data_IF_576948568847
#
_entry.id   IF_576948568847
#
_cell.length_a   1.000
_cell.length_b   1.000
_cell.length_c   1.000
_cell.angle_alpha   90.00
_cell.angle_beta   90.00
_cell.angle_gamma   90.00
#
_symmetry.space_group_name_H-M   'P 1'
#
loop_
_entity.id
_entity.type
_entity.pdbx_description
1 polymer ?
#
# COMPACT_ATOMS: atom_id res chain seq x y z
N UNK A 1 11.03 31.30 -13.22
CA UNK A 1 10.15 31.69 -12.12
C UNK A 1 9.14 30.48 -11.68
N UNK A 2 8.45 30.54 -13.40
CA UNK A 2 6.87 29.11 -13.36
C UNK A 2 7.86 27.97 -12.75
N UNK A 3 8.76 27.58 -13.53
CA UNK A 3 9.14 26.07 -13.32
C UNK A 3 9.37 26.10 -11.37
N UNK A 4 9.89 27.17 -10.42
CA UNK A 4 10.33 26.73 -9.16
C UNK A 4 8.77 27.11 -8.51
N UNK A 5 7.91 27.62 -9.11
CA UNK A 5 6.55 27.86 -7.58
C UNK A 5 5.78 26.75 -8.20
N UNK A 6 5.89 26.01 -9.56
CA UNK A 6 5.27 24.49 -9.92
C UNK A 6 5.99 23.77 -8.81
N UNK A 7 7.22 23.69 -8.77
CA UNK A 7 8.23 22.58 -8.29
C UNK A 7 7.73 22.69 -6.63
N UNK A 8 7.38 23.74 -6.05
CA UNK A 8 7.27 24.34 -4.48
C UNK A 8 5.75 23.83 -4.20
N UNK A 9 5.21 24.25 -4.74
CA UNK A 9 3.65 23.61 -5.25
C UNK A 9 3.14 22.31 -5.28
N UNK A 10 4.00 21.50 -5.88
CA UNK A 10 3.34 20.53 -5.69
C UNK A 10 4.35 19.58 -4.77
N UNK A 11 5.29 19.88 -4.15
CA UNK A 11 5.85 20.02 -2.62
C UNK A 11 5.22 19.68 -1.63
N UNK A 12 4.98 21.07 -1.64
CA UNK A 12 3.81 21.73 -0.68
C UNK A 12 2.49 20.64 -0.48
N UNK A 13 1.93 20.40 -1.80
CA UNK A 13 0.96 19.41 -1.83
C UNK A 13 1.08 17.92 -1.38
N UNK A 14 2.06 17.73 -1.53
CA UNK A 14 2.58 16.28 -1.54
C UNK A 14 2.39 16.50 0.60
N UNK A 15 3.40 16.95 1.16
CA UNK A 15 3.50 17.38 2.62
C UNK A 15 2.36 17.89 3.22
N UNK A 16 1.34 18.47 2.35
CA UNK A 16 0.19 18.73 2.86
C UNK A 16 -0.73 17.40 3.14
N UNK A 17 -0.87 16.52 2.09
CA UNK A 17 -1.32 15.45 1.89
C UNK A 17 -1.06 14.33 3.00
N UNK A 18 0.22 13.86 2.73
CA UNK A 18 0.95 13.23 3.83
C UNK A 18 0.69 13.76 5.13
N UNK A 19 1.14 14.80 5.54
CA UNK A 19 0.67 15.42 6.93
C UNK A 19 -1.16 15.36 7.08
N UNK A 20 -1.74 15.21 6.57
CA UNK A 20 -3.19 15.43 6.85
C UNK A 20 -3.42 13.86 6.70
N UNK A 21 -2.83 12.77 5.82
CA UNK A 21 -3.45 11.59 6.12
C UNK A 21 -2.89 10.83 7.50
N UNK A 22 -1.97 10.98 7.80
CA UNK A 22 -0.88 10.86 8.95
C UNK A 22 -1.66 11.50 10.60
N UNK A 23 -2.07 12.67 10.36
CA UNK A 23 -2.78 13.35 11.64
C UNK A 23 -4.58 12.52 11.29
N UNK A 24 -4.85 12.21 10.36
CA UNK A 24 -6.71 11.51 10.38
C UNK A 24 -5.95 10.59 11.25
N UNK A 25 -4.99 9.62 10.57
CA UNK A 25 -4.99 8.22 11.21
C UNK A 25 -4.68 8.48 12.73
N UNK A 26 -3.60 9.19 12.94
CA UNK A 26 -3.41 9.27 14.94
C UNK A 26 -4.25 9.61 15.33
N UNK A 27 -5.78 10.63 14.85
CA UNK A 27 -7.28 11.07 15.09
C UNK A 27 -7.47 10.05 15.63
N UNK A 28 -7.87 8.79 14.71
CA UNK A 28 -8.86 7.42 14.81
C UNK A 28 -7.44 6.95 16.23
N UNK A 29 -6.16 6.33 15.51
CA UNK A 29 -5.85 5.63 16.55
C UNK A 29 -5.54 6.13 18.04
N UNK A 30 -5.15 7.27 17.84
CA UNK A 30 -4.62 7.33 19.39
C UNK A 30 -5.96 8.67 20.01
N UNK A 31 -5.86 9.87 19.33
CA UNK A 31 -7.07 11.07 20.06
C UNK A 31 -8.35 10.53 20.26
N UNK A 32 -8.87 9.09 19.59
CA UNK A 32 -10.67 9.35 19.88
C UNK A 32 -10.69 8.15 20.68
N UNK A 33 -9.26 7.40 21.05
CA UNK A 33 -9.33 5.95 21.39
C UNK A 33 -9.31 6.49 23.27
N UNK A 34 -9.42 5.65 23.91
CA UNK A 34 -9.85 5.62 25.65
C UNK A 34 -7.81 5.37 25.77
N UNK A 35 -7.04 5.65 24.95
CA UNK A 35 -5.94 5.00 25.18
C UNK A 35 -4.81 5.99 25.93
N UNK A 36 -4.16 5.63 26.97
CA UNK A 36 -3.49 6.75 27.77
C UNK A 36 -2.01 6.21 27.92
N UNK A 37 -1.38 7.03 28.82
CA UNK A 37 -0.29 6.75 29.50
C UNK A 37 0.73 6.60 27.99
N UNK A 38 1.76 5.27 28.70
CA UNK A 38 2.63 5.54 27.84
C UNK A 38 2.72 4.43 26.19
N UNK A 39 1.63 3.89 26.37
CA UNK A 39 1.44 3.21 24.86
C UNK A 39 0.62 4.57 23.84
N UNK A 40 0.00 5.70 24.62
CA UNK A 40 -0.57 6.82 23.63
C UNK A 40 0.21 7.36 22.91
N UNK A 41 1.42 7.48 23.82
CA UNK A 41 3.29 8.09 23.31
C UNK A 41 3.71 7.47 22.37
N UNK A 42 3.95 6.32 22.67
CA UNK A 42 4.47 5.20 21.70
C UNK A 42 3.77 5.06 20.33
N UNK A 43 2.85 5.03 20.45
CA UNK A 43 1.51 5.21 18.92
C UNK A 43 1.89 6.26 18.54
N UNK A 44 1.52 7.27 18.88
CA UNK A 44 2.04 9.25 18.50
C UNK A 44 3.10 8.89 17.97
N UNK A 45 4.28 8.40 19.05
CA UNK A 45 5.99 8.24 18.25
C UNK A 45 6.07 8.10 16.90
N UNK A 46 5.62 6.77 17.08
CA UNK A 46 5.66 5.85 15.85
C UNK A 46 5.09 6.88 14.65
N UNK A 47 3.76 7.19 14.53
CA UNK A 47 2.93 7.74 13.80
C UNK A 47 3.66 8.59 13.19
N UNK A 48 4.38 9.58 14.02
CA UNK A 48 5.23 10.75 13.81
C UNK A 48 6.70 10.29 13.11
N UNK A 49 7.32 9.39 13.71
CA UNK A 49 8.65 8.70 12.92
C UNK A 49 8.45 8.11 11.60
N UNK A 50 7.38 7.50 11.13
CA UNK A 50 6.60 6.82 10.04
C UNK A 50 6.15 7.71 8.96
N UNK A 51 5.65 8.89 9.33
CA UNK A 51 5.86 10.15 8.73
C UNK A 51 6.53 11.15 8.29
N UNK A 52 7.38 11.21 8.97
CA UNK A 52 8.65 12.03 8.56
C UNK A 52 9.55 10.94 7.48
N UNK A 53 9.89 9.52 8.36
CA UNK A 53 10.58 8.84 7.50
C UNK A 53 10.51 8.53 6.52
N UNK A 54 9.47 8.50 5.71
CA UNK A 54 9.18 8.36 4.15
C UNK A 54 9.75 9.94 3.48
N UNK A 55 9.08 11.28 3.49
CA UNK A 55 9.78 11.97 2.49
C UNK A 55 11.14 11.82 2.75
N UNK A 56 11.79 11.87 4.35
CA UNK A 56 13.40 11.59 4.61
C UNK A 56 13.92 10.51 3.46
N UNK A 57 13.56 9.69 3.26
CA UNK A 57 14.54 8.32 2.98
C UNK A 57 14.19 8.60 1.51
N UNK A 58 13.26 8.99 0.92
CA UNK A 58 13.18 9.50 -0.68
C UNK A 58 14.10 10.61 -1.04
N UNK A 59 14.04 11.54 -0.31
CA UNK A 59 15.20 12.61 -0.41
C UNK A 59 16.83 12.20 -0.02
N UNK A 60 16.84 11.44 0.87
CA UNK A 60 18.13 10.82 0.55
C UNK A 60 18.35 9.97 -0.05
N UNK A 61 17.89 8.79 -0.61
CA UNK A 61 17.92 7.98 -1.28
C UNK A 61 18.21 8.64 -2.94
N UNK A 62 17.90 9.93 -3.44
CA UNK A 62 17.91 11.17 -4.27
C UNK A 62 19.28 11.91 -4.07
N UNK A 63 19.69 12.15 -2.55
CA UNK A 63 20.56 12.62 -2.64
C UNK A 63 22.12 11.93 -2.47
N UNK A 64 22.35 10.82 -2.44
CA UNK A 64 22.85 9.80 -1.80
C UNK A 64 22.83 8.86 -2.98
N UNK A 65 23.14 8.49 -4.32
CA UNK A 65 22.62 7.05 -4.59
C UNK A 65 23.23 5.77 -4.18
N UNK A 66 24.68 5.58 -3.40
CA UNK A 66 25.01 4.85 -2.81
C UNK A 66 24.82 4.25 -1.30
N UNK A 67 23.80 4.85 -1.09
CA UNK A 67 23.04 4.68 0.07
C UNK A 67 22.12 3.85 -0.16
N UNK A 68 22.82 2.44 0.84
CA UNK A 68 21.55 0.52 0.94
C UNK A 68 20.76 1.38 1.28
N UNK A 69 19.51 2.52 1.34
CA UNK A 69 18.51 2.97 1.28
C UNK A 69 17.04 1.44 1.37
N UNK A 70 17.61 0.33 0.94
CA UNK A 70 15.96 0.03 0.09
C UNK A 70 15.59 -0.77 1.63
N UNK A 71 16.31 -1.37 2.62
CA UNK A 71 15.30 -1.84 3.71
C UNK A 71 14.41 -0.96 4.09
N UNK A 72 14.59 0.48 4.37
CA UNK A 72 13.95 1.80 4.74
C UNK A 72 13.06 2.21 3.84
N UNK A 73 13.32 2.14 2.10
CA UNK A 73 12.27 1.98 1.36
C UNK A 73 11.51 1.03 1.43
N UNK A 74 11.49 -0.05 1.64
CA UNK A 74 10.49 -1.21 1.86
C UNK A 74 9.81 -0.86 3.45
N UNK A 75 9.74 -0.84 4.86
CA UNK A 75 9.57 -0.03 5.32
C UNK A 75 8.28 1.36 5.04
N UNK A 76 9.02 2.40 4.69
CA UNK A 76 8.36 3.57 3.98
C UNK A 76 7.27 3.25 3.38
N UNK A 77 7.56 2.31 2.21
CA UNK A 77 6.33 1.82 1.12
C UNK A 77 5.31 1.36 1.52
N UNK A 78 5.69 0.34 2.30
CA UNK A 78 4.72 -0.66 3.22
C UNK A 78 3.88 0.12 4.14
N UNK A 79 4.59 1.22 5.33
CA UNK A 79 3.82 2.30 6.08
C UNK A 79 2.68 2.92 4.76
N UNK A 80 3.17 3.14 4.29
CA UNK A 80 2.44 4.01 3.13
C UNK A 80 1.21 3.05 2.86
N UNK A 81 1.42 1.83 2.08
CA UNK A 81 0.10 1.28 1.64
C UNK A 81 -0.72 0.62 3.19
N UNK A 82 -0.31 0.66 4.25
CA UNK A 82 -1.03 0.47 5.49
C UNK A 82 -1.94 1.70 6.09
N UNK A 83 -0.93 2.77 5.54
CA UNK A 83 -1.49 4.28 5.56
C UNK A 83 -2.93 4.14 5.01
N UNK A 84 -2.72 4.25 3.77
CA UNK A 84 -3.68 4.37 2.45
C UNK A 84 -4.76 3.07 3.53
N UNK A 85 -4.81 2.40 3.14
CA UNK A 85 -5.57 1.33 3.17
C UNK A 85 -6.63 2.04 4.94
N UNK A 86 -5.93 2.39 5.91
CA UNK A 86 -6.15 2.56 7.34
C UNK A 86 -7.01 4.32 6.68
N UNK A 87 -7.04 4.90 6.25
CA UNK A 87 -7.53 6.47 5.78
C UNK A 87 -8.72 5.41 4.82
N UNK A 88 -8.84 4.93 4.13
CA UNK A 88 -10.44 4.50 3.46
C UNK A 88 -11.19 3.83 4.43
N UNK A 89 -10.71 2.68 5.01
CA UNK A 89 -11.11 2.39 6.23
C UNK A 89 -12.02 3.36 6.89
N UNK A 90 -11.10 4.28 7.97
CA UNK A 90 -11.84 5.09 8.64
C UNK A 90 -12.63 5.85 8.38
N UNK A 91 -12.63 6.17 6.95
CA UNK A 91 -13.21 7.49 5.49
C UNK A 91 -14.99 6.48 5.74
N UNK A 92 -14.78 5.54 5.27
CA UNK A 92 -16.21 3.97 5.08
C UNK A 92 -16.56 4.51 7.04
N UNK A 93 -16.05 4.28 7.43
CA UNK A 93 -16.85 4.35 9.00
C UNK A 93 -17.16 5.52 9.69
N UNK A 94 -16.39 6.46 9.38
CA UNK A 94 -17.02 8.33 9.40
C UNK A 94 -17.68 8.67 8.33
N UNK A 95 -17.91 7.88 7.06
CA UNK A 95 -19.42 8.22 6.31
C UNK A 95 -20.32 7.48 6.56
N UNK A 96 -20.63 6.21 7.17
CA UNK A 96 -21.37 6.27 8.70
C UNK A 96 -22.00 6.53 9.32
N UNK A 97 -20.93 7.14 10.42
CA UNK A 97 -20.91 7.45 11.43
C UNK A 97 -21.87 9.10 11.22
N UNK A 98 -21.55 9.73 9.88
CA UNK A 98 -21.97 10.98 9.08
C UNK A 98 -23.77 10.73 9.52
N UNK A 99 -23.65 9.72 8.22
CA UNK A 99 -25.08 9.60 8.37
C UNK A 99 -26.07 9.30 9.47
N UNK A 100 -25.41 8.00 10.06
CA UNK A 100 -26.03 7.94 11.41
C UNK A 100 -26.36 9.09 12.43
N UNK A 101 -25.53 9.82 12.38
CA UNK A 101 -25.72 11.47 13.75
C UNK A 101 -26.97 12.17 12.67
N UNK A 102 -26.83 12.45 10.68
CA UNK A 102 -27.73 12.90 10.79
C UNK A 102 -29.20 12.07 10.52
N UNK A 103 -29.52 10.79 11.07
CA UNK A 103 -30.80 10.11 10.95
C UNK A 103 -30.90 10.65 12.56
N UNK A 104 -30.06 10.64 13.41
CA UNK A 104 -30.83 10.65 15.02
C UNK A 104 -30.61 12.22 15.21
N UNK A 105 -30.34 13.05 14.27
CA UNK A 105 -30.85 14.54 14.20
C UNK A 105 -32.69 14.51 14.32
N UNK A 106 -33.38 13.73 13.37
CA UNK A 106 -34.45 13.82 12.91
C UNK A 106 -35.68 13.28 13.99
N UNK A 107 -34.78 12.94 14.90
CA UNK A 107 -35.74 12.61 16.05
C UNK A 107 -35.90 10.97 15.47
N UNK A 108 -35.83 10.11 14.96
CA UNK A 108 -36.78 8.82 14.35
C UNK A 108 -36.10 7.93 14.73
N UNK A 109 -34.75 7.92 15.99
CA UNK A 109 -34.48 6.88 16.50
C UNK A 109 -34.27 6.90 18.06
N UNK A 110 -34.99 8.21 18.47
CA UNK A 110 -35.00 8.32 19.65
C UNK A 110 -33.54 9.18 20.12
N UNK A 111 -33.96 9.88 21.54
CA UNK A 111 -32.09 10.17 21.97
C UNK A 111 -31.40 9.41 22.75
N UNK A 112 -30.55 9.13 22.51
CA UNK A 112 -29.52 8.41 22.64
C UNK A 112 -28.80 9.10 23.88
N UNK A 113 -28.45 9.01 25.08
CA UNK A 113 -28.01 9.66 26.08
C UNK A 113 -26.12 9.30 25.57
N UNK A 114 -25.79 10.93 25.62
CA UNK A 114 -24.37 10.91 25.38
C UNK A 114 -23.27 10.90 26.53
N UNK A 115 -22.95 9.64 26.33
CA UNK A 115 -21.74 9.16 27.91
C UNK A 115 -20.23 9.26 26.40
N UNK A 116 -19.70 10.43 27.45
CA UNK A 116 -17.97 10.26 26.57
C UNK A 116 -17.23 8.97 27.25
N UNK A 117 -17.43 8.26 27.67
CA UNK A 117 -17.13 7.04 27.71
C UNK A 117 -17.04 5.74 27.01
N UNK A 118 -18.45 5.78 26.35
CA UNK A 118 -19.31 4.99 25.32
C UNK A 118 -18.46 5.17 24.16
N UNK A 119 -18.06 6.78 23.90
CA UNK A 119 -17.62 6.69 22.26
C UNK A 119 -16.16 6.44 22.50
N UNK A 120 -15.44 6.70 23.57
CA UNK A 120 -13.92 5.96 23.82
C UNK A 120 -13.98 4.72 23.62
N UNK A 121 -14.70 4.15 24.16
CA UNK A 121 -15.02 2.22 23.80
C UNK A 121 -15.39 1.94 22.73
N UNK A 122 -16.08 2.46 21.77
CA UNK A 122 -17.28 2.62 20.64
C UNK A 122 -15.50 2.56 19.31
N UNK A 123 -15.07 3.63 19.92
CA UNK A 123 -13.82 4.12 19.09
C UNK A 123 -12.51 3.61 19.28
N UNK A 124 -12.38 2.87 20.40
CA UNK A 124 -11.42 2.01 20.44
C UNK A 124 -11.26 0.63 20.03
N UNK A 125 -12.51 0.31 20.38
CA UNK A 125 -12.76 -1.15 19.25
C UNK A 125 -13.21 -0.95 17.74
N UNK A 126 -13.73 -0.13 17.26
CA UNK A 126 -13.43 0.54 15.82
C UNK A 126 -12.08 0.44 15.78
N UNK A 127 -11.35 1.34 16.17
CA UNK A 127 -10.20 1.29 15.90
C UNK A 127 -9.09 -0.35 15.98
N UNK A 128 -8.80 -0.75 16.98
CA UNK A 128 -8.78 -1.65 16.91
C UNK A 128 -9.21 -2.98 16.11
N UNK A 129 -10.26 -3.57 15.61
CA UNK A 129 -10.92 -3.91 14.36
C UNK A 129 -10.42 -3.81 12.86
N UNK A 130 -10.08 -2.30 12.28
CA UNK A 130 -9.79 -1.69 11.30
C UNK A 130 -7.80 -2.23 11.18
N UNK A 131 -7.49 -2.05 12.32
CA UNK A 131 -6.01 -2.39 12.59
C UNK A 131 -5.72 -3.81 12.19
N UNK A 132 -6.59 -4.91 12.85
CA UNK A 132 -6.51 -5.89 12.68
C UNK A 132 -6.68 -6.52 10.85
N UNK A 133 -7.78 -5.83 10.87
CA UNK A 133 -8.09 -5.95 9.02
C UNK A 133 -7.09 -6.06 8.60
N UNK A 134 -6.50 -4.41 8.55
CA UNK A 134 -5.87 -3.61 7.50
C UNK A 134 -4.59 -4.57 7.84
N UNK A 135 -3.71 -4.85 8.91
CA UNK A 135 -2.67 -5.40 8.94
C UNK A 135 -2.66 -6.88 8.36
N UNK A 136 -4.08 -7.61 8.83
CA UNK A 136 -4.33 -8.95 8.14
C UNK A 136 -4.11 -9.00 6.93
N UNK A 137 -4.71 -7.42 6.04
CA UNK A 137 -4.65 -7.53 4.25
C UNK A 137 -3.37 -7.53 4.16
N UNK A 138 -2.70 -6.32 4.66
CA UNK A 138 -1.04 -6.25 4.35
C UNK A 138 -0.69 -7.42 4.16
N UNK A 139 -0.39 -7.92 5.78
CA UNK A 139 0.26 -9.55 5.87
C UNK A 139 -0.20 -10.67 4.55
N UNK A 140 -1.52 -10.53 4.01
CA UNK A 140 -2.11 -11.34 3.34
C UNK A 140 -1.24 -10.97 1.84
N UNK A 141 -1.29 -9.91 1.77
CA UNK A 141 -0.58 -9.49 0.50
C UNK A 141 0.77 -9.29 0.28
N UNK A 142 1.73 -9.18 1.86
CA UNK A 142 3.09 -9.87 1.51
C UNK A 142 3.44 -10.98 1.59
N UNK A 143 2.57 -12.04 2.23
CA UNK A 143 2.71 -13.15 1.94
C UNK A 143 2.56 -13.86 0.40
N UNK A 144 1.45 -12.85 -0.52
CA UNK A 144 1.54 -13.15 -1.68
C UNK A 144 2.51 -12.58 -2.52
N UNK A 145 3.26 -11.84 -2.55
CA UNK A 145 4.16 -10.86 -2.97
C UNK A 145 5.11 -11.98 -2.69
N UNK A 146 5.33 -12.40 -1.43
CA UNK A 146 6.72 -13.48 -1.34
C UNK A 146 6.56 -14.36 -1.90
N UNK A 147 5.57 -15.20 -2.89
CA UNK A 147 4.81 -16.33 -3.16
C UNK A 147 5.38 -16.48 -4.23
N UNK A 148 6.24 -17.50 -4.97
CA UNK A 148 7.21 -17.60 -6.11
C UNK A 148 6.03 -16.98 -6.87
N UNK A 149 6.72 -16.97 -8.17
CA UNK A 149 6.24 -16.66 -9.68
C UNK A 149 4.97 -17.84 -10.32
N UNK A 150 3.73 -18.02 -10.69
CA UNK A 150 3.16 -19.12 -10.80
C UNK A 150 3.05 -18.89 -12.60
N UNK A 151 3.55 -20.29 -12.88
CA UNK A 151 3.71 -20.29 -14.47
C UNK A 151 1.97 -20.71 -14.90
N UNK A 152 1.32 -19.64 -15.60
CA UNK A 152 -0.07 -20.04 -16.43
C UNK A 152 -0.12 -20.67 -17.26
N UNK A 153 -0.60 -21.44 -17.75
CA UNK A 153 -0.34 -22.28 -18.89
C UNK A 153 -1.82 -22.26 -19.88
N UNK A 154 -1.95 -21.62 -21.02
CA UNK A 154 -3.02 -20.87 -21.95
C UNK A 154 -2.76 -22.00 -22.79
N UNK A 155 -3.60 -23.15 -23.17
CA UNK A 155 -3.68 -23.41 -24.22
C UNK A 155 -4.70 -22.40 -25.15
N UNK A 156 -4.16 -22.20 -26.55
CA UNK A 156 -4.18 -21.58 -27.59
C UNK A 156 -5.24 -22.08 -28.90
N UNK A 157 -6.33 -22.35 -28.93
CA UNK A 157 -6.15 -23.23 -30.67
C UNK A 157 -6.83 -21.89 -31.68
N UNK A 158 -5.74 -22.23 -32.81
CA UNK A 158 -6.34 -21.08 -33.91
C UNK A 158 -6.15 -21.87 -35.12
N UNK A 159 -7.54 -22.11 -35.67
CA UNK A 159 -7.79 -22.56 -37.26
C UNK A 159 -7.14 -21.61 -38.04
N UNK A 160 -6.44 -22.55 -39.23
CA UNK A 160 -5.54 -22.29 -40.06
C UNK A 160 -4.00 -21.90 -39.80
N UNK A 161 -3.55 -22.45 -38.19
CA UNK A 161 -2.03 -22.21 -37.94
C UNK A 161 -2.14 -23.34 -38.73
N UNK A 162 -0.94 -23.40 -39.89
CA UNK A 162 -0.40 -24.61 -40.21
C UNK A 162 0.39 -25.82 -39.42
N UNK A 163 0.33 -27.40 -39.14
CA UNK A 163 1.00 -28.06 -38.73
C UNK A 163 2.00 -27.60 -37.79
N UNK A 164 2.91 -27.58 -38.53
CA UNK A 164 4.25 -26.48 -37.94
C UNK A 164 4.24 -26.05 -36.67
N UNK A 165 3.39 -25.66 -36.70
CA UNK A 165 2.70 -24.43 -35.05
C UNK A 165 2.35 -25.47 -34.41
N UNK A 166 1.81 -26.51 -34.56
CA UNK A 166 1.31 -27.66 -33.25
C UNK A 166 2.24 -27.78 -31.96
N UNK A 167 1.41 -27.26 -31.02
CA UNK A 167 2.62 -27.88 -29.76
C UNK A 167 3.85 -26.87 -29.43
N UNK A 168 3.72 -25.59 -30.39
CA UNK A 168 4.36 -24.05 -30.46
C UNK A 168 4.26 -23.59 -29.25
N UNK A 169 5.67 -23.55 -28.35
CA UNK A 169 5.37 -22.77 -26.79
C UNK A 169 5.77 -21.40 -27.38
N UNK A 170 5.13 -20.09 -26.62
CA UNK A 170 5.54 -18.89 -26.20
C UNK A 170 5.22 -18.56 -25.19
N UNK A 171 6.76 -18.48 -23.97
CA UNK A 171 6.51 -18.08 -23.15
C UNK A 171 6.58 -16.29 -23.07
N UNK A 172 5.23 -15.85 -22.29
CA UNK A 172 5.33 -14.45 -22.03
C UNK A 172 5.63 -13.95 -20.61
N UNK A 173 6.11 -13.41 -20.78
CA UNK A 173 6.87 -12.25 -19.46
C UNK A 173 6.29 -10.46 -19.71
N UNK A 174 6.15 -10.30 -18.27
CA UNK A 174 5.46 -8.65 -18.71
C UNK A 174 5.87 -8.11 -17.30
N UNK A 175 6.32 -6.73 -17.31
CA UNK A 175 6.11 -6.05 -16.04
C UNK A 175 7.20 -6.07 -15.44
N UNK A 176 8.42 -6.62 -15.72
CA UNK A 176 9.16 -7.20 -14.55
C UNK A 176 9.81 -5.46 -13.99
N UNK A 177 10.15 -4.67 -14.53
CA UNK A 177 10.06 -3.31 -13.19
C UNK A 177 11.70 -3.43 -13.25
N UNK A 178 12.38 -4.42 -13.49
CA UNK A 178 13.55 -3.87 -12.99
C UNK A 178 14.39 -2.53 -12.69
N UNK A 179 14.03 -2.48 -11.33
CA UNK A 179 14.16 -1.15 -10.43
C UNK A 179 15.08 -1.82 -9.01
N UNK A 180 15.20 -0.72 -8.16
CA UNK A 180 15.91 -0.41 -6.57
C UNK A 180 15.32 -1.71 -6.33
N UNK A 181 13.75 -2.34 -6.24
CA UNK A 181 13.34 -3.42 -5.51
C UNK A 181 13.55 -4.57 -6.04
N UNK A 182 13.84 -4.66 -7.18
CA UNK A 182 14.30 -5.89 -7.98
C UNK A 182 15.81 -6.42 -7.51
N UNK A 183 15.62 -7.93 -7.14
CA UNK A 183 17.50 -7.87 -6.85
C UNK A 183 18.05 -9.20 -7.97
N UNK A 184 19.17 -9.48 -7.81
CA UNK A 184 20.02 -9.80 -9.20
C UNK A 184 19.23 -11.60 -9.17
N UNK A 185 19.24 -12.22 -8.02
CA UNK A 185 18.81 -13.45 -7.57
C UNK A 185 17.59 -13.71 -8.27
N UNK A 186 16.71 -12.90 -8.03
CA UNK A 186 15.10 -13.21 -8.31
C UNK A 186 14.80 -12.96 -9.61
N UNK A 187 16.09 -11.62 -10.27
CA UNK A 187 16.08 -11.86 -11.47
C UNK A 187 16.39 -13.24 -12.79
N UNK A 188 17.77 -13.97 -11.70
CA UNK A 188 17.92 -15.59 -11.93
C UNK A 188 16.99 -16.41 -11.46
N UNK A 189 16.55 -16.63 -10.89
CA UNK A 189 15.19 -17.48 -10.83
C UNK A 189 14.31 -17.44 -11.48
N UNK A 190 14.01 -16.14 -12.15
CA UNK A 190 12.70 -15.66 -13.26
C UNK A 190 13.41 -16.72 -14.39
N UNK A 191 14.87 -16.01 -14.79
CA UNK A 191 15.26 -16.78 -16.31
C UNK A 191 15.62 -18.16 -16.39
N UNK A 192 15.83 -18.73 -14.85
CA UNK A 192 16.27 -20.60 -14.95
C UNK A 192 14.88 -20.70 -15.07
N UNK A 193 13.60 -20.30 -14.53
CA UNK A 193 12.42 -20.62 -14.76
C UNK A 193 11.67 -20.40 -16.23
N UNK A 194 11.84 -19.51 -16.88
CA UNK A 194 11.09 -19.65 -18.01
C UNK A 194 12.40 -20.40 -18.95
N UNK A 195 13.88 -20.78 -19.02
CA UNK A 195 14.45 -21.41 -19.47
C UNK A 195 14.14 -22.97 -19.41
N UNK A 196 13.24 -23.41 -18.02
CA UNK A 196 12.87 -24.90 -18.14
C UNK A 196 11.71 -25.48 -18.48
N UNK A 197 10.89 -24.04 -18.93
CA UNK A 197 9.76 -24.51 -19.77
C UNK A 197 10.03 -24.78 -21.34
N UNK A 198 11.24 -24.46 -22.08
CA UNK A 198 11.33 -25.06 -23.39
C UNK A 198 10.76 -24.84 -24.54
N UNK A 199 10.77 -22.82 -24.18
CA UNK A 199 10.30 -22.41 -25.11
C UNK A 199 10.68 -22.09 -26.57
N UNK A 200 9.77 -22.20 -27.61
CA UNK A 200 10.15 -21.65 -28.64
C UNK A 200 10.74 -20.46 -28.97
N UNK A 201 9.45 -19.40 -28.51
CA UNK A 201 10.11 -17.98 -28.14
C UNK A 201 9.54 -17.40 -26.72
N UNK A 202 10.67 -16.49 -26.56
CA UNK A 202 10.28 -15.74 -24.99
C UNK A 202 9.36 -14.61 -25.68
N UNK A 203 8.95 -13.91 -25.17
CA UNK A 203 7.92 -12.71 -25.53
C UNK A 203 8.01 -12.06 -24.28
N UNK A 204 8.38 -10.66 -24.34
CA UNK A 204 8.16 -9.28 -23.56
C UNK A 204 7.57 -8.47 -24.03
N UNK A 205 6.05 -8.38 -23.54
CA UNK A 205 5.08 -7.67 -23.97
C UNK A 205 4.56 -6.46 -22.32
N UNK A 206 5.76 -5.87 -21.67
CA UNK A 206 5.92 -4.85 -20.80
C UNK A 206 6.88 -4.23 -20.12
N UNK A 207 6.64 -3.66 -19.32
CA UNK A 207 8.11 -2.73 -19.14
C UNK A 207 9.36 -3.63 -18.25
N UNK A 208 10.19 -3.61 -18.92
CA UNK A 208 11.60 -4.31 -18.98
C UNK A 208 11.80 -3.41 -17.65
N UNK A 209 12.22 -2.39 -16.92
CA UNK A 209 13.39 -1.00 -16.31
C UNK A 209 12.46 -0.47 -15.73
N UNK A 210 12.46 0.13 -14.60
CA UNK A 210 11.89 0.87 -13.62
C UNK A 210 13.37 2.38 -14.63
N UNK A 211 12.48 3.37 -14.92
CA UNK A 211 13.35 4.65 -15.02
C UNK A 211 13.67 5.73 -14.13
#
# INVERSE_FOLDING_TARGET
MQRLFSIILFISIIFIVLFSMHYYVWIRLVRDTGISGIYRNLLSYLIIFMGIMLPSIVLISRAFPHFHSRPLLWIAYFWLGIMMLMVFAFLAIDVVRFFTWGINKTGLWGSSEYSPERRKFIAGLTSLGVSTVVLGAAGYGVGKYLSKAKVKRVLVNLSGLGNKFKGFKIVQISDLHIGQLMTKETLAEIVDKVNSLTPNIVAITGDLVDG
#
